data_IF_720313073865
#
_entry.id   IF_720313073865
#
_cell.length_a   1.000
_cell.length_b   1.000
_cell.length_c   1.000
_cell.angle_alpha   90.00
_cell.angle_beta   90.00
_cell.angle_gamma   90.00
#
_symmetry.space_group_name_H-M   'P 1'
#
loop_
_entity.id
_entity.type
_entity.pdbx_description
1 polymer ?
#
# COMPACT_ATOMS: atom_id res chain seq x y z
N UNK A 1 4.24 -29.12 -7.47
CA UNK A 1 3.45 -28.35 -8.49
C UNK A 1 2.18 -27.85 -7.47
N UNK A 2 1.51 -28.27 -6.87
CA UNK A 2 0.50 -27.41 -6.01
C UNK A 2 0.61 -26.43 -4.63
N UNK A 3 1.68 -26.81 -4.33
CA UNK A 3 2.65 -25.35 -3.47
C UNK A 3 2.39 -24.26 -4.17
N UNK A 4 2.39 -23.76 -5.04
CA UNK A 4 2.51 -22.80 -5.88
C UNK A 4 1.18 -21.62 -6.36
N UNK A 5 0.76 -22.93 -6.46
CA UNK A 5 -0.89 -22.52 -7.32
C UNK A 5 -1.70 -21.43 -6.53
N UNK A 6 -1.60 -21.75 -4.86
CA UNK A 6 -2.44 -21.30 -3.98
C UNK A 6 -1.94 -19.53 -3.88
N UNK A 7 -0.62 -19.31 -3.61
CA UNK A 7 -0.35 -18.33 -3.51
C UNK A 7 -0.53 -16.80 -5.14
N UNK A 8 -0.44 -17.70 -6.03
CA UNK A 8 -0.97 -17.08 -7.69
C UNK A 8 -2.05 -16.86 -7.47
N UNK A 9 -2.98 -17.39 -7.35
CA UNK A 9 -4.92 -17.13 -6.53
C UNK A 9 -4.66 -15.99 -6.08
N UNK A 10 -4.20 -16.06 -4.62
CA UNK A 10 -4.80 -14.74 -4.02
C UNK A 10 -4.04 -14.11 -4.29
N UNK A 11 -2.69 -13.69 -5.01
CA UNK A 11 -2.31 -12.36 -5.97
C UNK A 11 -3.02 -12.22 -6.61
N UNK A 12 -3.70 -12.86 -8.04
CA UNK A 12 -4.66 -12.56 -8.80
C UNK A 12 -6.04 -11.64 -8.33
N UNK A 13 -6.81 -12.23 -7.37
CA UNK A 13 -8.03 -12.04 -6.73
C UNK A 13 -7.95 -10.71 -6.20
N UNK A 14 -6.28 -10.43 -5.50
CA UNK A 14 -6.03 -8.98 -5.01
C UNK A 14 -5.86 -7.80 -6.36
N UNK A 15 -5.13 -8.18 -7.03
CA UNK A 15 -4.66 -7.53 -8.24
C UNK A 15 -5.77 -6.94 -8.83
N UNK A 16 -6.69 -7.96 -9.46
CA UNK A 16 -7.65 -7.11 -10.67
C UNK A 16 -8.34 -6.09 -9.54
N UNK A 17 -8.77 -6.24 -8.58
CA UNK A 17 -9.29 -4.82 -7.83
C UNK A 17 -8.19 -4.03 -7.89
N UNK A 18 -7.39 -3.98 -7.02
CA UNK A 18 -6.68 -2.59 -6.86
C UNK A 18 -5.76 -2.28 -8.00
N UNK A 19 -5.57 -2.89 -9.51
CA UNK A 19 -5.84 -2.12 -10.92
C UNK A 19 -7.16 -1.39 -11.32
N UNK A 20 -7.96 -1.77 -11.19
CA UNK A 20 -9.37 -1.64 -11.33
C UNK A 20 -9.65 -0.28 -10.29
N UNK A 21 -9.31 -0.30 -9.10
CA UNK A 21 -9.29 1.11 -8.34
C UNK A 21 -8.23 2.06 -8.69
N UNK A 22 -6.90 2.03 -8.85
CA UNK A 22 -6.11 2.20 -9.81
C UNK A 22 -6.08 3.41 -10.84
N UNK A 23 -7.13 2.23 -11.99
CA UNK A 23 -7.45 2.82 -12.78
C UNK A 23 -8.98 4.38 -12.92
N UNK A 24 -9.40 3.65 -11.30
CA UNK A 24 -10.47 4.95 -11.24
C UNK A 24 -9.76 6.13 -10.75
N UNK A 25 -9.01 5.71 -9.97
CA UNK A 25 -8.24 7.02 -9.40
C UNK A 25 -8.12 8.24 -10.18
N UNK A 26 -7.84 9.50 -10.07
CA UNK A 26 -7.44 10.79 -10.46
C UNK A 26 -5.98 11.07 -10.70
N UNK A 27 -5.05 10.15 -9.75
CA UNK A 27 -3.46 11.09 -10.34
C UNK A 27 -2.94 9.71 -9.68
N UNK A 28 -1.72 9.67 -9.43
CA UNK A 28 -0.73 8.96 -9.15
C UNK A 28 -0.54 8.63 -7.81
N UNK A 29 -0.72 10.39 -7.36
CA UNK A 29 -0.55 10.21 -6.21
C UNK A 29 -1.48 10.02 -5.18
N UNK A 30 -2.68 10.01 -5.75
CA UNK A 30 -3.54 9.00 -4.89
C UNK A 30 -3.94 7.56 -4.28
N UNK A 31 -3.44 7.32 -6.03
CA UNK A 31 -3.22 5.53 -5.69
C UNK A 31 -2.10 5.08 -4.64
N UNK A 32 -0.92 6.20 -5.27
CA UNK A 32 0.58 5.29 -4.43
C UNK A 32 -0.30 5.59 -2.71
N UNK A 33 -0.68 6.73 -2.43
CA UNK A 33 -0.84 7.00 -0.83
C UNK A 33 -1.94 6.08 -0.42
N UNK A 34 -3.27 6.08 -0.95
CA UNK A 34 -4.27 5.03 -1.09
C UNK A 34 -3.10 3.34 -0.54
N UNK A 35 -2.23 2.98 -1.44
CA UNK A 35 -1.78 1.42 -1.58
C UNK A 35 -0.60 1.66 -0.54
N UNK A 36 -0.10 2.71 0.65
CA UNK A 36 0.50 2.67 1.27
C UNK A 36 -0.41 2.76 2.51
N UNK A 37 -1.62 3.38 2.82
CA UNK A 37 -2.18 3.36 3.57
C UNK A 37 -2.79 1.95 4.08
N UNK A 38 -3.08 1.35 2.20
CA UNK A 38 -3.76 0.24 2.75
C UNK A 38 -2.79 -1.63 3.64
N UNK A 39 -1.61 -1.25 2.82
CA UNK A 39 -0.40 -2.00 3.01
C UNK A 39 -0.31 -1.57 4.64
N UNK A 40 -0.45 -0.90 4.96
CA UNK A 40 0.16 -0.29 6.63
C UNK A 40 -1.20 -0.79 7.61
N UNK A 41 -2.43 -0.70 7.00
CA UNK A 41 -3.57 -0.97 7.83
C UNK A 41 -3.92 -2.32 7.88
N UNK A 42 -3.01 -3.07 6.43
CA UNK A 42 -3.57 -4.61 6.80
C UNK A 42 -2.56 -5.31 7.48
N UNK A 43 -1.41 -4.57 8.38
CA UNK A 43 -0.99 -5.10 8.85
C UNK A 43 0.35 -6.07 8.93
N UNK A 44 0.95 -5.23 7.53
CA UNK A 44 1.93 -6.25 6.74
C UNK A 44 3.11 -5.79 7.17
N UNK A 45 3.72 -4.66 7.71
CA UNK A 45 4.41 -4.34 8.69
C UNK A 45 4.81 -5.31 9.45
N UNK A 46 3.62 -5.86 10.34
CA UNK A 46 3.81 -6.51 11.76
C UNK A 46 3.91 -7.92 11.54
N UNK A 47 4.01 -8.49 10.96
CA UNK A 47 3.95 -10.31 10.65
C UNK A 47 2.69 -10.94 9.79
N UNK A 48 3.09 -10.88 8.54
CA UNK A 48 1.71 -11.11 7.48
C UNK A 48 1.82 -12.66 6.97
N UNK A 49 0.59 -12.60 7.41
CA UNK A 49 0.11 -14.00 7.30
C UNK A 49 -0.19 -14.61 6.00
N UNK A 50 0.35 -15.64 5.56
CA UNK A 50 0.38 -16.17 4.06
C UNK A 50 -0.36 -15.44 3.47
N UNK A 51 -2.11 -15.66 3.70
CA UNK A 51 -2.97 -15.12 2.99
C UNK A 51 -2.89 -13.52 2.39
N UNK A 52 -3.24 -13.12 3.65
CA UNK A 52 -2.98 -11.41 3.81
C UNK A 52 -1.94 -11.25 2.55
N UNK A 53 -0.77 -11.54 3.18
CA UNK A 53 0.21 -11.04 2.44
C UNK A 53 0.55 -11.11 1.13
N UNK A 54 -0.64 -12.36 0.40
CA UNK A 54 -0.01 -12.53 -0.78
C UNK A 54 -1.57 -11.87 -1.69
N UNK A 55 -2.80 -12.16 -1.00
CA UNK A 55 -4.14 -11.00 -1.25
C UNK A 55 -3.90 -9.35 -1.02
N UNK A 56 -3.52 -9.37 -0.44
CA UNK A 56 -3.68 -7.42 0.12
C UNK A 56 -2.26 -7.11 0.16
N UNK A 57 -0.77 -7.43 0.29
CA UNK A 57 0.37 -6.99 0.14
C UNK A 57 0.81 -7.01 -1.53
N UNK A 58 1.04 -8.06 -1.85
CA UNK A 58 1.45 -8.83 -3.36
C UNK A 58 0.18 -8.30 -4.27
N UNK A 59 -0.80 -8.94 -4.12
CA UNK A 59 -1.92 -8.47 -5.17
C UNK A 59 -2.25 -7.06 -5.08
N UNK A 60 -3.11 -6.51 -3.95
CA UNK A 60 -4.34 -5.60 -4.11
C UNK A 60 -3.24 -4.36 -4.02
N UNK A 61 -2.27 -4.15 -3.06
CA UNK A 61 -1.41 -2.99 -2.78
C UNK A 61 -0.40 -2.88 -3.83
N UNK A 62 0.42 -3.51 -3.89
CA UNK A 62 1.78 -3.46 -5.49
C UNK A 62 0.09 -3.02 -6.80
N UNK A 63 -0.65 -3.87 -7.33
CA UNK A 63 -1.17 -3.54 -8.38
C UNK A 63 -1.97 -2.10 -8.57
N UNK A 64 -2.39 -1.57 -7.04
CA UNK A 64 -2.59 -0.45 -6.67
C UNK A 64 -1.98 0.75 -6.87
N UNK A 65 -0.83 0.39 -6.50
CA UNK A 65 0.66 1.77 -6.54
C UNK A 65 1.12 1.66 -7.94
N UNK A 66 2.28 2.49 -8.05
CA UNK A 66 2.98 2.63 -9.31
C UNK A 66 3.96 3.38 -9.77
N UNK A 67 5.32 2.48 -9.85
CA UNK A 67 6.25 3.54 -9.80
C UNK A 67 6.89 4.25 -10.84
N UNK A 68 6.51 3.24 -12.37
CA UNK A 68 6.93 4.02 -13.86
C UNK A 68 5.89 5.25 -14.17
N UNK A 69 4.56 5.15 -13.48
CA UNK A 69 4.27 6.20 -13.91
C UNK A 69 4.44 7.28 -13.08
N UNK A 70 4.94 7.14 -11.44
CA UNK A 70 5.73 8.28 -10.69
C UNK A 70 6.78 8.78 -11.31
N UNK A 71 7.79 8.00 -11.85
CA UNK A 71 9.14 8.40 -12.77
C UNK A 71 8.89 9.16 -13.52
N UNK A 72 7.57 8.63 -14.82
CA UNK A 72 7.38 9.48 -15.96
C UNK A 72 6.89 10.77 -15.58
N UNK A 73 6.05 11.26 -14.79
CA UNK A 73 5.79 12.34 -14.12
C UNK A 73 7.46 12.91 -13.79
N UNK A 74 8.17 12.89 -13.04
CA UNK A 74 9.55 13.13 -12.43
C UNK A 74 10.55 13.22 -13.82
N UNK A 75 10.29 12.57 -14.90
CA UNK A 75 11.27 13.28 -16.51
C UNK A 75 10.45 13.98 -16.49
N UNK A 76 8.79 14.29 -17.05
CA UNK A 76 8.18 15.21 -17.73
C UNK A 76 8.90 16.85 -16.79
N UNK A 77 8.56 16.26 -15.43
CA UNK A 77 9.21 18.13 -15.13
C UNK A 77 11.06 18.39 -15.06
N UNK A 78 11.43 17.02 -14.90
CA UNK A 78 13.66 17.06 -15.51
C UNK A 78 13.50 17.61 -17.20
N UNK A 79 12.96 17.23 -17.87
CA UNK A 79 13.17 17.36 -18.97
C UNK A 79 12.35 19.08 -19.82
N UNK A 80 11.24 19.52 -18.60
CA UNK A 80 11.08 20.57 -18.84
C UNK A 80 11.97 21.51 -18.09
N UNK A 81 12.83 21.58 -17.93
CA UNK A 81 13.61 22.27 -16.53
C UNK A 81 12.88 22.51 -15.08
N UNK A 82 12.09 21.98 -14.59
CA UNK A 82 11.20 22.65 -13.25
C UNK A 82 11.58 21.35 -11.86
N UNK A 83 13.25 22.06 -11.88
CA UNK A 83 13.34 21.07 -11.03
C UNK A 83 12.99 21.43 -9.34
N UNK A 84 12.68 22.92 -9.29
CA UNK A 84 11.63 23.03 -8.26
C UNK A 84 10.61 21.87 -7.57
N UNK A 85 9.57 21.87 -9.35
CA UNK A 85 8.69 20.67 -8.98
C UNK A 85 8.55 19.58 -8.77
N UNK A 86 10.55 19.38 -9.84
CA UNK A 86 10.39 17.75 -9.18
C UNK A 86 10.97 17.27 -8.31
N UNK A 87 11.77 18.55 -7.47
CA UNK A 87 12.17 18.08 -5.89
C UNK A 87 11.06 18.15 -4.85
N UNK A 88 10.03 18.86 -5.19
CA UNK A 88 8.60 19.16 -4.48
C UNK A 88 7.81 18.08 -4.49
N UNK A 89 8.04 17.34 -5.94
CA UNK A 89 6.81 16.50 -6.14
C UNK A 89 7.52 15.02 -5.48
N UNK A 90 9.02 14.76 -5.05
CA UNK A 90 9.52 13.85 -4.49
C UNK A 90 9.19 13.89 -2.98
N UNK A 91 9.76 15.14 -2.09
CA UNK A 91 9.10 15.20 -0.89
C UNK A 91 8.09 15.23 -0.94
N UNK A 92 6.75 15.67 -1.50
CA UNK A 92 5.41 15.53 -1.39
C UNK A 92 5.40 14.49 -1.14
N UNK A 93 5.25 13.47 -2.06
CA UNK A 93 5.12 12.06 -2.79
C UNK A 93 5.70 11.21 -1.24
N UNK A 94 6.84 11.57 -0.71
CA UNK A 94 7.66 10.51 0.09
C UNK A 94 7.27 10.67 1.26
N UNK A 95 6.92 12.31 1.60
CA UNK A 95 6.29 12.55 3.23
C UNK A 95 4.95 11.80 3.14
N UNK A 96 4.04 11.90 2.06
CA UNK A 96 2.39 11.42 1.96
C UNK A 96 2.40 9.79 1.89
N UNK A 97 3.35 9.10 1.67
CA UNK A 97 2.96 7.80 0.80
C UNK A 97 3.69 7.27 2.72
N UNK A 98 4.98 7.72 3.42
CA UNK A 98 5.49 7.66 4.70
C UNK A 98 4.55 7.72 5.52
N UNK A 99 3.36 8.95 5.84
CA UNK A 99 3.04 9.03 6.49
C UNK A 99 1.33 7.77 6.59
N UNK A 100 1.03 7.88 4.60
CA UNK A 100 0.10 6.88 5.41
C UNK A 100 0.19 6.17 5.61
N UNK A 101 1.12 5.37 5.05
CA UNK A 101 1.92 3.51 6.00
C UNK A 101 1.89 4.11 6.98
N UNK A 102 2.32 4.94 8.07
CA UNK A 102 2.25 4.71 9.00
C UNK A 102 1.05 5.10 10.06
N UNK A 103 0.08 5.71 9.59
CA UNK A 103 -1.57 6.04 9.82
C UNK A 103 -1.85 4.75 10.01
N UNK A 104 -2.00 3.96 8.44
CA UNK A 104 -2.42 2.30 8.36
C UNK A 104 -1.81 1.72 9.58
N UNK A 105 -0.89 1.58 9.56
CA UNK A 105 0.07 0.33 10.86
C UNK A 105 -0.11 0.90 11.73
N UNK A 106 -0.69 2.54 12.70
CA UNK A 106 -0.92 2.44 13.53
C UNK A 106 -2.35 2.48 13.98
N UNK A 107 -3.53 2.40 13.08
CA UNK A 107 -4.56 2.13 13.12
C UNK A 107 -4.87 1.11 13.08
N UNK A 108 -3.97 -0.30 12.48
CA UNK A 108 -4.17 -1.87 12.98
C UNK A 108 -3.45 -2.05 13.61
N UNK A 109 -2.64 -1.10 14.39
CA UNK A 109 -2.10 -2.17 15.89
C UNK A 109 -2.82 -1.35 17.06
N UNK A 110 -4.01 -0.02 16.78
CA UNK A 110 -4.85 0.00 18.19
C UNK A 110 -6.34 -0.65 18.20
N UNK A 111 -6.58 -1.46 16.39
CA UNK A 111 -7.41 -1.85 16.37
C UNK A 111 -7.34 -3.62 17.21
N UNK A 112 -6.25 -4.13 16.80
CA UNK A 112 -5.84 -5.47 17.24
C UNK A 112 -6.03 -5.30 19.04
N UNK A 113 -5.39 -4.10 19.67
CA UNK A 113 -5.38 -3.90 20.77
C UNK A 113 -7.04 -3.87 21.27
N UNK A 114 -7.36 -3.20 20.81
CA UNK A 114 -9.09 -3.31 21.32
C UNK A 114 -9.85 -4.38 21.21
N UNK A 115 -9.30 -5.12 20.53
CA UNK A 115 -9.88 -6.62 20.01
C UNK A 115 -9.45 -7.73 20.64
N UNK A 116 -8.52 -7.69 21.51
CA UNK A 116 -7.57 -8.00 22.42
C UNK A 116 -8.95 -8.77 23.86
N UNK A 117 -9.46 -9.78 23.60
CA UNK A 117 -10.27 -9.88 25.20
C UNK A 117 -9.20 -9.81 26.38
N UNK A 118 -9.88 -8.89 27.19
CA UNK A 118 -9.72 -8.80 28.63
C UNK A 118 -8.72 -9.95 29.41
N UNK A 119 -7.16 -9.84 29.67
CA UNK A 119 -6.88 -11.07 30.50
C UNK A 119 -8.13 -11.81 31.77
N UNK A 120 -8.97 -12.98 31.72
CA UNK A 120 -9.85 -13.37 32.03
C UNK A 120 -9.21 -13.67 33.77
N UNK A 121 -9.60 -12.70 34.75
CA UNK A 121 -9.10 -12.51 35.75
C UNK A 121 -8.79 -14.02 36.43
N UNK A 122 -7.59 -14.02 36.98
CA UNK A 122 -7.09 -15.04 37.66
C UNK A 122 -7.84 -14.71 38.91
N UNK A 123 -9.03 -15.98 38.75
CA UNK A 123 -10.14 -16.75 40.20
C UNK A 123 -9.08 -16.61 41.16
#
# INVERSE_FOLDING_TARGET
MRGWVRPFLWVALGAIPGALLRWLLPSTLAANTLGCFVFGAAGLLSSPSGRRRWLVGVGFASSLTTFSSWILELVRHLEAGHWEALLGQILRDGILGLGALQLGATLHRRLHQALKPLPEGRG
#
